data_IF_994343112418
#
_entry.id   IF_994343112418
#
_cell.length_a   1.000
_cell.length_b   1.000
_cell.length_c   1.000
_cell.angle_alpha   90.00
_cell.angle_beta   90.00
_cell.angle_gamma   90.00
#
_symmetry.space_group_name_H-M   'P 1'
#
loop_
_entity.id
_entity.type
_entity.pdbx_description
1 polymer ?
#
# COMPACT_ATOMS: atom_id res chain seq x y z
N UNK A 1 3.93 -27.70 -78.74
CA UNK A 1 4.29 -26.91 -77.44
C UNK A 1 4.94 -28.22 -76.42
N UNK A 2 6.50 -28.24 -75.71
CA UNK A 2 6.81 -29.48 -74.95
C UNK A 2 6.22 -29.48 -73.81
N UNK A 3 5.88 -29.99 -72.91
CA UNK A 3 5.11 -29.78 -71.35
C UNK A 3 6.20 -30.45 -70.77
N UNK A 4 7.55 -28.85 -70.36
CA UNK A 4 8.54 -29.53 -69.64
C UNK A 4 7.80 -29.83 -67.96
N UNK A 5 8.09 -30.97 -67.64
CA UNK A 5 7.51 -31.31 -66.51
C UNK A 5 8.78 -31.03 -65.66
N UNK A 6 8.81 -30.15 -64.35
CA UNK A 6 9.36 -29.81 -63.36
C UNK A 6 10.66 -31.03 -62.77
N UNK A 7 11.04 -30.52 -62.55
CA UNK A 7 12.85 -31.37 -62.08
C UNK A 7 12.17 -31.53 -60.55
N UNK A 8 12.46 -32.88 -60.29
CA UNK A 8 12.58 -33.20 -58.91
C UNK A 8 13.35 -32.53 -57.96
N UNK A 9 12.97 -32.44 -56.83
CA UNK A 9 13.34 -30.95 -56.08
C UNK A 9 14.96 -31.63 -55.16
N UNK A 10 15.76 -30.68 -55.34
CA UNK A 10 17.40 -31.39 -54.76
C UNK A 10 16.98 -31.14 -53.47
N UNK A 11 17.84 -32.60 -53.21
CA UNK A 11 16.85 -33.25 -51.67
C UNK A 11 16.09 -34.11 -51.36
N UNK A 12 15.30 -34.55 -52.27
CA UNK A 12 14.46 -35.85 -52.70
C UNK A 12 15.31 -36.98 -52.44
N UNK A 13 16.37 -37.34 -53.14
CA UNK A 13 17.24 -38.52 -52.99
C UNK A 13 17.87 -38.63 -51.39
N UNK A 14 17.95 -37.75 -50.67
CA UNK A 14 18.50 -37.73 -49.18
C UNK A 14 17.36 -38.28 -48.48
N UNK A 15 16.34 -37.47 -48.48
CA UNK A 15 15.41 -38.06 -47.85
C UNK A 15 14.40 -39.63 -47.98
N UNK A 16 15.19 -40.02 -48.84
CA UNK A 16 14.60 -41.40 -49.67
C UNK A 16 15.50 -42.19 -49.12
N UNK A 17 16.70 -41.94 -49.01
CA UNK A 17 17.73 -42.49 -48.02
C UNK A 17 17.46 -43.10 -47.02
N UNK A 18 17.99 -44.80 -46.77
CA UNK A 18 17.52 -44.98 -45.48
C UNK A 18 18.35 -45.22 -44.45
N UNK A 19 19.40 -44.28 -44.28
CA UNK A 19 20.38 -44.05 -43.31
C UNK A 19 19.95 -42.63 -43.02
N UNK A 20 19.79 -41.21 -44.21
CA UNK A 20 19.37 -40.22 -43.37
C UNK A 20 17.82 -40.09 -43.43
N UNK A 21 17.19 -40.27 -43.78
CA UNK A 21 15.90 -40.23 -44.22
C UNK A 21 15.38 -40.46 -42.82
N UNK A 22 15.91 -41.69 -41.35
CA UNK A 22 15.18 -42.02 -40.47
C UNK A 22 16.19 -40.83 -39.83
N UNK A 23 16.66 -39.83 -39.49
CA UNK A 23 17.55 -39.59 -39.03
C UNK A 23 16.80 -37.98 -38.99
N UNK A 24 16.25 -37.92 -40.49
CA UNK A 24 15.45 -36.46 -40.74
C UNK A 24 13.96 -36.60 -40.25
N UNK A 25 13.28 -37.74 -40.32
CA UNK A 25 12.27 -38.14 -39.81
C UNK A 25 11.79 -37.90 -37.93
N UNK A 26 13.12 -38.06 -37.39
CA UNK A 26 12.76 -38.40 -36.08
C UNK A 26 13.43 -36.30 -35.60
N UNK A 27 13.98 -35.92 -36.26
CA UNK A 27 13.54 -34.76 -36.08
C UNK A 27 12.49 -33.66 -36.36
N UNK A 28 11.57 -34.29 -36.65
CA UNK A 28 10.72 -33.72 -37.22
C UNK A 28 9.60 -33.70 -35.54
N UNK A 29 10.10 -34.33 -34.71
CA UNK A 29 9.17 -34.23 -33.42
C UNK A 29 9.70 -33.57 -32.95
N UNK A 30 8.44 -31.85 -33.57
CA UNK A 30 8.43 -31.04 -32.96
C UNK A 30 7.32 -31.21 -31.55
N UNK A 31 8.18 -32.06 -30.47
CA UNK A 31 7.77 -31.49 -28.82
C UNK A 31 7.15 -30.55 -28.88
N UNK A 32 5.16 -30.68 -29.13
CA UNK A 32 5.04 -29.66 -28.49
C UNK A 32 5.22 -29.95 -26.98
N UNK A 33 6.09 -29.16 -26.29
CA UNK A 33 6.19 -28.96 -24.92
C UNK A 33 4.88 -28.82 -24.42
N UNK A 34 3.59 -29.74 -24.09
CA UNK A 34 2.07 -29.57 -23.88
C UNK A 34 3.15 -28.73 -22.23
N UNK A 35 2.81 -27.36 -22.71
CA UNK A 35 3.05 -26.52 -21.43
C UNK A 35 1.93 -27.14 -20.17
N UNK A 36 2.08 -27.23 -19.11
CA UNK A 36 1.38 -27.85 -17.96
C UNK A 36 0.40 -26.61 -17.55
N UNK A 37 -0.29 -25.81 -18.52
CA UNK A 37 -1.04 -24.95 -18.40
C UNK A 37 -1.66 -25.04 -17.08
N UNK A 38 -2.24 -26.30 -16.50
CA UNK A 38 -2.77 -26.85 -15.19
C UNK A 38 -2.24 -26.19 -14.24
N UNK A 39 -0.59 -26.80 -14.17
CA UNK A 39 0.47 -26.11 -13.22
C UNK A 39 0.48 -25.01 -13.19
N UNK A 40 0.66 -24.08 -13.77
CA UNK A 40 0.89 -22.35 -14.39
C UNK A 40 -0.18 -22.35 -13.52
N UNK A 41 -2.20 -22.59 -13.83
CA UNK A 41 -2.94 -21.71 -13.45
C UNK A 41 -2.77 -22.27 -11.45
N UNK A 42 -2.51 -23.31 -11.49
CA UNK A 42 -2.79 -23.41 -9.99
C UNK A 42 -1.06 -22.57 -9.16
N UNK A 43 -0.26 -22.45 -9.80
CA UNK A 43 0.33 -21.27 -8.99
C UNK A 43 -0.21 -19.91 -9.10
N UNK A 44 -0.97 -19.37 -10.58
CA UNK A 44 -1.48 -18.23 -10.29
C UNK A 44 -2.21 -18.39 -9.35
N UNK A 45 -2.97 -19.32 -9.06
CA UNK A 45 -4.25 -19.48 -8.16
C UNK A 45 -3.58 -19.07 -6.56
N UNK A 46 -3.11 -19.81 -6.27
CA UNK A 46 -2.47 -20.09 -5.34
C UNK A 46 -1.52 -18.30 -4.98
N UNK A 47 -0.97 -17.32 -5.84
CA UNK A 47 -0.62 -16.16 -5.49
C UNK A 47 -1.55 -15.28 -5.61
N UNK A 48 -2.81 -15.57 -6.43
CA UNK A 48 -3.83 -14.62 -6.40
C UNK A 48 -4.49 -14.44 -4.99
N UNK A 49 -4.85 -15.92 -4.16
CA UNK A 49 -5.21 -16.14 -3.12
C UNK A 49 -4.47 -15.35 -1.94
N UNK A 50 -2.89 -16.14 -2.12
CA UNK A 50 -2.13 -15.26 -0.98
C UNK A 50 -2.57 -13.61 -1.12
N UNK A 51 -2.30 -12.85 -2.23
CA UNK A 51 -2.46 -11.10 -2.76
C UNK A 51 -3.49 -11.07 -1.73
N UNK A 52 -4.82 -11.81 -1.70
CA UNK A 52 -5.83 -11.28 -1.61
C UNK A 52 -6.43 -11.56 -0.12
N UNK A 53 -5.51 -12.85 0.85
CA UNK A 53 -5.44 -12.69 2.34
C UNK A 53 -4.32 -11.74 2.69
N UNK A 54 -3.62 -11.31 2.42
CA UNK A 54 -2.83 -10.15 2.54
C UNK A 54 -3.12 -8.99 2.12
N UNK A 55 -4.40 -8.68 0.78
CA UNK A 55 -4.74 -7.71 0.73
C UNK A 55 -5.63 -7.31 1.95
N UNK A 56 -5.53 -6.55 2.67
CA UNK A 56 -6.62 -6.31 3.56
C UNK A 56 -7.47 -5.19 2.76
N UNK A 57 -8.85 -5.86 2.80
CA UNK A 57 -10.05 -5.32 2.03
C UNK A 57 -10.41 -4.43 2.15
N UNK A 58 -9.71 -3.16 3.51
CA UNK A 58 -10.01 -1.88 3.61
C UNK A 58 -8.72 -0.76 3.12
N UNK A 59 -7.57 -1.15 2.46
CA UNK A 59 -6.72 -0.66 2.33
C UNK A 59 -5.68 -0.10 3.00
N UNK A 60 -6.25 -0.32 3.74
CA UNK A 60 -5.66 1.09 5.03
C UNK A 60 -4.30 -0.08 5.67
N UNK A 61 -3.04 0.17 5.12
CA UNK A 61 -1.37 -0.32 5.58
C UNK A 61 -2.00 0.83 6.55
N UNK A 62 -2.39 1.15 7.81
CA UNK A 62 -2.15 1.80 8.97
C UNK A 62 -0.71 1.23 9.25
N UNK A 63 0.48 2.34 8.75
CA UNK A 63 1.87 1.52 9.49
C UNK A 63 2.10 1.90 10.92
N UNK A 64 1.35 0.26 11.35
CA UNK A 64 0.93 0.38 13.06
C UNK A 64 2.91 0.39 13.26
N UNK A 65 3.30 0.84 13.92
CA UNK A 65 4.73 0.87 14.52
C UNK A 65 4.13 -0.76 15.91
N UNK A 66 5.28 -1.60 15.30
CA UNK A 66 4.92 -2.70 16.06
C UNK A 66 5.12 -2.52 17.72
N UNK A 67 5.81 -1.21 18.07
CA UNK A 67 6.00 -0.61 19.45
C UNK A 67 4.64 0.32 19.85
N UNK A 68 3.72 0.66 19.13
CA UNK A 68 2.36 1.21 20.10
C UNK A 68 0.97 0.53 20.54
N UNK A 69 0.75 0.76 21.76
CA UNK A 69 -0.23 0.18 21.87
C UNK A 69 -1.60 1.06 22.14
N UNK A 70 -2.64 1.07 20.87
CA UNK A 70 -3.72 1.91 21.06
C UNK A 70 -4.31 1.91 22.00
N UNK A 71 -5.01 2.79 22.44
CA UNK A 71 -6.04 3.04 23.54
C UNK A 71 -7.59 2.12 22.87
N UNK A 72 -8.37 1.35 23.95
CA UNK A 72 -9.39 1.19 23.47
C UNK A 72 -10.69 2.16 23.37
N UNK A 73 -11.54 1.97 22.32
CA UNK A 73 -12.26 3.00 22.39
C UNK A 73 -14.06 2.42 22.00
N UNK A 74 -15.01 2.80 22.95
CA UNK A 74 -16.30 2.03 23.13
C UNK A 74 -17.31 2.72 21.60
N UNK A 75 -16.79 3.56 21.31
CA UNK A 75 -16.83 4.68 20.22
C UNK A 75 -16.27 5.13 19.27
N UNK A 76 -16.03 4.87 17.87
CA UNK A 76 -15.30 5.21 17.00
C UNK A 76 -16.34 5.23 15.67
N UNK A 77 -15.92 6.22 14.52
CA UNK A 77 -16.14 6.51 13.19
C UNK A 77 -14.31 5.20 12.70
N UNK A 78 -15.30 4.81 11.66
CA UNK A 78 -13.77 4.44 10.48
C UNK A 78 -12.89 5.72 10.14
N UNK A 79 -11.49 5.34 10.30
CA UNK A 79 -10.51 6.51 9.85
C UNK A 79 -10.45 6.50 8.42
N UNK A 80 -10.62 7.97 7.93
CA UNK A 80 -10.36 8.40 6.48
C UNK A 80 -8.63 8.18 6.51
N UNK A 81 -8.88 7.96 4.90
CA UNK A 81 -7.37 7.99 4.61
C UNK A 81 -6.71 9.46 4.45
N UNK A 82 -5.74 9.56 5.35
CA UNK A 82 -4.61 10.73 5.68
C UNK A 82 -3.46 10.34 6.24
N UNK A 83 -2.61 10.98 5.75
CA UNK A 83 -1.15 11.39 6.80
C UNK A 83 -1.03 10.58 8.23
N UNK A 84 -0.37 10.33 8.52
CA UNK A 84 -0.18 9.55 9.84
C UNK A 84 0.81 10.00 10.94
N UNK A 85 0.41 10.31 12.07
CA UNK A 85 1.47 10.65 12.95
C UNK A 85 1.33 9.79 14.35
N UNK A 86 2.59 9.26 14.49
CA UNK A 86 2.84 8.04 14.67
C UNK A 86 3.69 8.41 16.54
N UNK A 87 2.90 8.54 17.80
CA UNK A 87 3.96 8.83 18.48
C UNK A 87 3.96 7.54 19.58
N UNK A 88 4.96 6.94 19.84
CA UNK A 88 5.55 6.38 20.40
C UNK A 88 6.63 6.54 22.05
N UNK A 89 6.71 5.66 22.95
CA UNK A 89 7.37 5.67 23.61
C UNK A 89 8.58 6.56 23.64
N UNK A 90 9.61 6.43 22.92
CA UNK A 90 10.79 6.67 22.32
C UNK A 90 10.72 7.87 21.07
N UNK A 91 9.97 8.12 19.93
CA UNK A 91 9.89 8.70 19.16
C UNK A 91 7.81 9.51 18.51
N UNK A 92 8.28 10.58 18.07
CA UNK A 92 7.06 11.09 17.31
C UNK A 92 7.48 10.90 15.92
N UNK A 93 6.78 10.24 15.25
CA UNK A 93 7.22 9.81 13.17
C UNK A 93 5.82 10.25 12.72
N UNK A 94 6.12 10.82 11.62
CA UNK A 94 5.15 11.08 10.42
C UNK A 94 5.63 10.34 9.60
N UNK A 95 4.66 9.34 8.66
CA UNK A 95 4.59 8.42 7.83
C UNK A 95 6.07 7.90 7.82
N UNK A 96 6.16 7.15 9.16
CA UNK A 96 7.31 6.11 9.28
C UNK A 96 8.75 6.94 9.49
N UNK A 97 8.79 8.27 8.77
CA UNK A 97 10.24 9.63 9.26
C UNK A 97 9.87 9.36 10.56
N UNK A 98 10.91 9.64 11.56
CA UNK A 98 11.26 9.85 12.77
C UNK A 98 11.38 11.60 12.75
N UNK A 99 10.48 12.35 13.09
CA UNK A 99 10.46 13.79 13.35
C UNK A 99 10.94 14.44 14.55
N UNK A 100 10.46 13.49 16.12
CA UNK A 100 11.47 14.28 16.98
C UNK A 100 11.47 12.98 18.22
N UNK A 101 11.64 13.36 19.13
CA UNK A 101 12.17 12.58 20.57
C UNK A 101 11.21 12.49 21.40
N UNK A 102 10.33 11.03 21.70
CA UNK A 102 9.52 11.91 23.06
C UNK A 102 10.12 12.16 24.03
N UNK A 103 11.27 12.26 24.39
CA UNK A 103 11.94 12.05 25.79
C UNK A 103 12.11 14.13 25.67
N UNK A 104 12.33 14.76 24.32
CA UNK A 104 12.60 15.75 24.33
C UNK A 104 11.32 16.70 24.42
N UNK A 105 9.87 15.84 23.65
CA UNK A 105 8.73 16.87 23.78
C UNK A 105 8.37 16.78 25.49
N UNK A 106 8.82 15.75 26.20
CA UNK A 106 8.18 15.73 27.71
C UNK A 106 8.89 16.88 28.38
N UNK A 107 10.31 16.67 28.30
CA UNK A 107 11.23 17.70 29.24
C UNK A 107 10.97 19.25 28.54
N UNK A 108 10.87 19.65 27.20
CA UNK A 108 11.02 20.66 26.69
C UNK A 108 9.25 22.03 27.42
N UNK A 109 9.97 23.14 27.51
CA UNK A 109 8.93 23.52 27.74
C UNK A 109 8.14 24.41 26.72
N UNK A 110 8.66 24.32 25.68
CA UNK A 110 8.29 25.05 24.66
C UNK A 110 6.81 24.14 23.85
N UNK A 111 6.14 24.68 23.51
CA UNK A 111 4.63 23.79 22.50
C UNK A 111 5.23 23.43 21.14
N UNK A 112 6.22 24.14 20.46
CA UNK A 112 6.12 24.37 19.29
C UNK A 112 7.38 22.84 18.90
N UNK A 113 6.87 22.03 17.60
CA UNK A 113 7.83 20.96 17.50
C UNK A 113 8.19 21.28 16.19
N UNK A 114 9.30 22.51 15.75
CA UNK A 114 9.90 22.86 14.37
C UNK A 114 9.64 21.62 13.39
N UNK A 115 10.37 20.53 13.38
CA UNK A 115 11.00 19.29 12.48
C UNK A 115 9.15 18.69 11.92
N UNK A 116 8.63 18.15 13.00
CA UNK A 116 7.06 18.18 12.80
C UNK A 116 6.44 19.21 11.70
N UNK A 117 6.75 20.36 12.06
CA UNK A 117 5.47 21.26 11.34
C UNK A 117 6.06 21.63 9.97
N UNK A 118 7.46 21.69 10.01
CA UNK A 118 7.87 21.79 8.78
C UNK A 118 7.62 20.38 8.03
N UNK A 119 7.59 19.19 8.46
CA UNK A 119 7.44 17.83 7.60
C UNK A 119 5.90 18.05 7.31
N UNK A 120 4.62 18.54 7.79
CA UNK A 120 3.49 18.33 7.64
C UNK A 120 3.29 19.50 6.55
N UNK A 121 3.85 20.77 6.89
CA UNK A 121 4.11 21.95 5.34
C UNK A 121 4.21 21.68 4.32
N UNK A 122 5.25 20.41 4.36
CA UNK A 122 5.91 20.09 3.13
C UNK A 122 4.51 19.31 2.37
N UNK A 123 3.94 18.05 3.34
CA UNK A 123 3.17 17.13 2.97
C UNK A 123 1.70 18.70 2.46
N UNK A 124 1.68 19.15 2.97
CA UNK A 124 0.88 20.28 2.97
C UNK A 124 0.74 20.58 1.43
N UNK A 125 1.47 21.14 0.75
CA UNK A 125 2.32 21.45 -0.14
C UNK A 125 2.50 20.74 -1.12
N UNK A 126 3.08 19.47 -1.11
CA UNK A 126 3.21 18.61 -2.35
C UNK A 126 1.30 18.15 -2.52
N UNK A 127 0.48 18.05 -1.95
CA UNK A 127 -1.08 17.40 -1.65
C UNK A 127 -1.50 19.13 -2.53
N UNK A 128 -1.33 20.11 -2.11
CA UNK A 128 -1.90 21.46 -2.95
C UNK A 128 -1.11 21.31 -4.39
N UNK A 129 0.20 20.65 -4.72
CA UNK A 129 1.12 20.79 -6.42
C UNK A 129 0.01 19.60 -6.76
N UNK A 130 0.14 18.23 -6.43
CA UNK A 130 -0.61 17.22 -6.76
C UNK A 130 -2.08 17.69 -6.90
N UNK A 131 -3.27 18.25 -6.89
CA UNK A 131 -4.73 18.58 -7.02
C UNK A 131 -4.38 19.93 -7.06
N UNK A 132 -3.63 20.96 -7.66
CA UNK A 132 -3.79 22.27 -7.82
C UNK A 132 -4.59 22.18 -9.30
N UNK A 133 -5.42 21.50 -9.80
CA UNK A 133 -6.33 21.26 -11.15
C UNK A 133 -7.66 20.60 -10.19
N UNK A 134 -7.49 20.19 -9.40
CA UNK A 134 -8.70 19.31 -8.86
C UNK A 134 -9.58 19.92 -8.13
N UNK A 135 -10.94 20.86 -8.50
CA UNK A 135 -11.56 21.38 -7.75
C UNK A 135 -12.48 20.42 -6.77
N UNK A 136 -12.51 18.91 -7.12
CA UNK A 136 -13.42 18.34 -6.26
C UNK A 136 -12.62 18.17 -4.96
N UNK A 137 -11.42 17.74 -4.97
CA UNK A 137 -10.94 17.50 -3.43
C UNK A 137 -9.89 18.15 -2.96
N UNK A 138 -10.74 19.34 -2.78
CA UNK A 138 -9.61 20.21 -1.87
C UNK A 138 -9.15 19.34 -0.47
N UNK A 139 -7.88 20.40 0.22
CA UNK A 139 -7.54 20.39 0.88
C UNK A 139 -8.28 19.95 2.34
N UNK A 140 -8.82 19.11 3.08
CA UNK A 140 -9.17 18.76 4.37
C UNK A 140 -8.98 19.07 5.87
N UNK A 141 -7.20 19.19 5.63
CA UNK A 141 -6.64 19.33 6.57
C UNK A 141 -6.44 18.27 7.53
N UNK A 142 -7.11 17.28 7.13
CA UNK A 142 -7.23 15.82 7.74
C UNK A 142 -5.73 15.29 8.34
N UNK A 143 -5.23 14.92 9.31
CA UNK A 143 -4.48 13.71 10.08
C UNK A 143 -4.77 12.80 11.05
N UNK A 144 -4.52 11.85 10.43
CA UNK A 144 -4.60 10.52 11.64
C UNK A 144 -3.30 10.38 12.78
N UNK A 145 -3.92 10.83 14.28
CA UNK A 145 -2.77 10.35 14.94
C UNK A 145 -2.73 8.87 15.57
N UNK A 146 -1.75 8.13 15.81
CA UNK A 146 -1.45 7.38 16.65
C UNK A 146 -0.81 7.46 17.65
N UNK A 147 -1.37 7.32 18.95
CA UNK A 147 -0.37 7.84 20.69
C UNK A 147 -0.30 6.11 21.34
N UNK A 148 0.51 5.82 21.71
CA UNK A 148 0.71 4.71 22.64
C UNK A 148 -0.03 5.20 24.01
N UNK A 149 -1.16 4.41 24.32
CA UNK A 149 -1.94 4.51 25.73
C UNK A 149 -1.13 5.09 26.68
N UNK A 150 -0.07 4.93 27.13
CA UNK A 150 1.22 5.72 28.11
C UNK A 150 1.95 6.74 27.72
N UNK A 151 1.50 7.11 26.69
CA UNK A 151 2.31 8.59 26.39
C UNK A 151 1.10 10.03 27.02
N UNK A 152 2.24 10.62 27.78
CA UNK A 152 1.42 11.90 28.80
C UNK A 152 1.15 12.86 27.62
N UNK A 153 -0.53 13.77 28.30
CA UNK A 153 -1.60 14.20 26.84
C UNK A 153 -0.33 15.10 26.95
N UNK A 154 0.51 15.81 27.72
CA UNK A 154 1.84 16.48 27.22
C UNK A 154 2.41 16.48 25.68
N UNK A 155 2.58 15.62 25.77
CA UNK A 155 3.07 15.24 24.22
C UNK A 155 2.29 15.54 23.43
N UNK A 156 0.71 14.91 23.27
CA UNK A 156 -0.19 14.94 22.55
C UNK A 156 -0.45 16.33 22.31
N UNK A 157 -0.79 17.41 23.70
CA UNK A 157 -1.10 18.66 23.17
C UNK A 157 -0.24 19.66 22.08
N UNK A 158 1.24 19.14 22.48
CA UNK A 158 2.25 19.51 21.64
C UNK A 158 2.11 19.39 20.15
N UNK A 159 1.95 17.65 19.78
CA UNK A 159 1.30 17.54 18.63
C UNK A 159 0.67 17.88 17.69
N UNK A 160 -0.83 18.22 18.49
CA UNK A 160 -1.94 19.09 17.97
C UNK A 160 -1.79 20.31 17.68
N UNK A 161 -0.96 20.74 18.62
CA UNK A 161 -0.32 22.19 18.36
C UNK A 161 0.60 22.47 16.93
N UNK A 162 1.37 21.76 16.62
CA UNK A 162 1.98 21.69 15.38
C UNK A 162 0.95 21.62 14.44
N UNK A 163 0.07 19.95 14.29
CA UNK A 163 -0.76 20.07 13.24
C UNK A 163 -1.75 20.95 13.24
N UNK A 164 -2.62 21.68 13.80
CA UNK A 164 -2.94 23.37 13.66
C UNK A 164 -2.32 24.44 13.15
N UNK A 165 -0.74 24.70 13.85
CA UNK A 165 0.43 25.53 13.05
C UNK A 165 0.18 25.23 12.01
N UNK A 166 0.75 24.02 11.19
CA UNK A 166 0.62 23.57 9.68
C UNK A 166 -0.68 23.77 8.69
N UNK A 167 -2.16 24.28 9.10
CA UNK A 167 -3.18 23.97 9.02
C UNK A 167 -4.20 22.46 8.94
N UNK A 168 -3.37 21.35 9.37
CA UNK A 168 -3.99 20.36 9.90
C UNK A 168 -5.11 20.00 11.03
N UNK A 169 -6.17 21.13 10.83
CA UNK A 169 -7.61 21.06 12.04
C UNK A 169 -8.24 20.07 12.29
N UNK A 170 -8.45 19.14 11.21
CA UNK A 170 -8.97 17.95 11.26
C UNK A 170 -8.10 16.88 11.88
N UNK A 171 -8.20 16.62 13.50
CA UNK A 171 -7.32 15.59 13.85
C UNK A 171 -8.74 14.64 13.97
N UNK A 172 -7.77 13.03 13.89
CA UNK A 172 -8.48 12.03 13.94
C UNK A 172 -7.45 11.07 15.24
N UNK A 173 -8.15 10.87 16.21
CA UNK A 173 -7.31 9.78 17.05
C UNK A 173 -7.49 7.86 16.70
N UNK A 174 -6.76 7.61 16.52
CA UNK A 174 -6.52 6.17 16.26
C UNK A 174 -6.75 5.26 17.18
N UNK A 175 -7.83 4.54 17.76
CA UNK A 175 -8.27 3.59 18.79
C UNK A 175 -8.47 2.09 18.41
N UNK A 176 -8.19 1.25 18.82
CA UNK A 176 -9.01 -0.11 19.07
C UNK A 176 -10.24 -0.27 19.33
N UNK A 177 -11.22 -0.51 18.48
CA UNK A 177 -12.83 -0.61 18.75
C UNK A 177 -12.86 -2.14 19.86
N UNK A 178 -13.61 -1.77 20.92
CA UNK A 178 -13.60 -2.90 21.89
C UNK A 178 -15.27 -3.22 21.21
N UNK A 179 -15.06 -4.92 20.59
CA UNK A 179 -16.43 -5.55 20.16
C UNK A 179 -17.23 -5.11 21.31
N UNK A 180 -18.38 -4.85 20.52
CA UNK A 180 -19.65 -4.99 21.60
C UNK A 180 -20.08 -3.56 21.69
N UNK A 181 -20.11 -2.52 20.96
CA UNK A 181 -20.73 -0.94 20.42
C UNK A 181 -20.73 -1.19 18.73
N UNK A 182 -22.26 -1.79 18.15
CA UNK A 182 -22.29 -1.50 17.17
C UNK A 182 -22.78 0.41 17.17
N UNK A 183 -22.26 1.13 15.84
CA UNK A 183 -22.43 2.45 15.60
C UNK A 183 -23.64 2.52 15.82
N UNK A 184 -24.25 3.16 16.72
CA UNK A 184 -25.69 3.77 16.75
C UNK A 184 -25.54 4.83 15.27
N UNK A 185 -25.94 4.72 14.35
CA UNK A 185 -26.48 5.10 13.72
C UNK A 185 -27.41 6.88 13.95
N UNK A 186 -26.64 7.65 14.56
CA UNK A 186 -27.18 8.93 14.96
C UNK A 186 -27.85 9.21 13.47
N UNK A 187 -29.40 9.06 13.35
CA UNK A 187 -29.87 9.94 12.30
C UNK A 187 -30.45 11.13 12.69
N UNK A 188 -29.69 11.90 12.25
CA UNK A 188 -29.71 13.55 12.67
C UNK A 188 -31.53 13.71 12.12
N UNK A 189 -32.30 13.97 13.22
CA UNK A 189 -33.84 14.27 12.68
C UNK A 189 -33.62 15.98 12.78
N UNK A 190 -34.45 16.12 11.66
CA UNK A 190 -34.57 17.85 11.42
C UNK A 190 -35.35 18.49 12.21
#
# INVERSE_FOLDING_TARGET
MAIVTPGKRPGERIERSRVFGKKFARSKKYGYASLMLTSLVDMFTIIVIFLLMNFSANGEVLYMSKDIKLPDAYHGAQLERAPVISVSGDAVTFDGHQVASTEELIKGEVLNVPQLEDALRDERRRYETIHAEDLEHPFRGLVNVQADRKIPFKVIKRVMFACNQSGFGNINFAALSREGASPKTVTASR
#
